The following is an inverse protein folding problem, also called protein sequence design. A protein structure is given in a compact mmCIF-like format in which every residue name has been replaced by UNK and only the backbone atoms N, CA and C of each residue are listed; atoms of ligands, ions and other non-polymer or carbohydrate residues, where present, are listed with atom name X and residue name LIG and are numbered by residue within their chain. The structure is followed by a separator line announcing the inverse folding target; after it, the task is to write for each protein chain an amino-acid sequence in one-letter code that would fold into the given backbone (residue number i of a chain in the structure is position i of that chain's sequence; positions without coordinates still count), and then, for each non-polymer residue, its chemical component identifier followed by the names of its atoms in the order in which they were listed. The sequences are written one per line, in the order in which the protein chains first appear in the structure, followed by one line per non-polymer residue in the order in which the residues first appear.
data_IF_787438589369
#
_entry.id   IF_787438589369
#
_cell.length_a   1.000
_cell.length_b   1.000
_cell.length_c   1.000
_cell.angle_alpha   90.00
_cell.angle_beta   90.00
_cell.angle_gamma   90.00
#
_symmetry.space_group_name_H-M   'P 1'
#
loop_
_entity.id
_entity.type
_entity.pdbx_description
1 polymer ?
#
# COMPACT_ATOMS: atom_id res chain seq x y z
N UNK A 1 -8.82 23.36 -10.04
CA UNK A 1 -9.42 21.89 -10.08
C UNK A 1 -8.48 21.11 -10.06
N UNK A 2 -7.44 21.22 -10.70
CA UNK A 2 -5.97 20.59 -10.88
C UNK A 2 -5.62 19.82 -9.97
N UNK A 3 -5.12 19.97 -9.10
CA UNK A 3 -4.50 19.87 -7.98
C UNK A 3 -5.67 18.54 -7.11
N UNK A 4 -6.85 18.75 -6.95
CA UNK A 4 -7.37 17.87 -6.72
C UNK A 4 -7.82 16.62 -7.10
N UNK A 5 -7.95 16.63 -8.13
CA UNK A 5 -7.36 15.79 -9.21
C UNK A 5 -6.18 14.66 -9.37
N UNK A 6 -5.17 15.26 -9.94
CA UNK A 6 -3.52 14.98 -9.16
C UNK A 6 -3.72 13.95 -8.02
N UNK A 7 -4.63 14.33 -6.67
CA UNK A 7 -4.74 13.85 -5.64
C UNK A 7 -5.79 12.64 -5.88
N UNK A 8 -7.03 12.96 -6.04
CA UNK A 8 -7.55 11.91 -6.23
C UNK A 8 -7.30 10.59 -7.77
N UNK A 9 -7.03 10.89 -8.60
CA UNK A 9 -6.67 10.05 -9.82
C UNK A 9 -5.10 9.80 -9.77
N UNK A 10 -4.27 9.87 -9.25
CA UNK A 10 -3.00 10.26 -9.56
C UNK A 10 -2.38 11.16 -10.08
N UNK A 11 -0.98 12.00 -10.00
CA UNK A 11 -0.42 11.78 -11.40
C UNK A 11 0.17 11.13 -12.42
N UNK A 12 -0.13 10.94 -13.56
CA UNK A 12 0.68 10.34 -14.82
C UNK A 12 2.54 10.31 -14.52
N UNK A 13 3.13 9.23 -15.16
CA UNK A 13 4.51 9.58 -14.56
C UNK A 13 4.73 10.67 -15.96
N UNK A 14 4.32 10.54 -17.02
CA UNK A 14 4.97 11.61 -17.46
C UNK A 14 4.80 13.21 -17.20
N UNK A 15 3.39 13.74 -16.71
CA UNK A 15 3.25 15.16 -16.17
C UNK A 15 4.30 15.20 -14.64
N UNK A 16 4.43 14.00 -13.88
CA UNK A 16 5.63 13.77 -13.10
C UNK A 16 6.67 14.41 -13.42
N UNK A 17 7.15 13.72 -14.41
CA UNK A 17 8.28 14.14 -15.03
C UNK A 17 8.53 15.35 -15.77
N UNK A 18 7.34 15.68 -16.59
CA UNK A 18 7.31 17.23 -16.82
C UNK A 18 7.62 18.28 -15.71
N UNK A 19 6.61 18.24 -14.75
CA UNK A 19 6.85 18.68 -14.05
C UNK A 19 8.05 18.81 -12.78
N UNK A 20 8.91 17.99 -12.83
CA UNK A 20 9.97 18.05 -12.26
C UNK A 20 10.82 18.85 -13.29
N UNK A 21 10.85 18.34 -14.43
CA UNK A 21 12.12 19.32 -15.23
C UNK A 21 11.32 20.46 -15.66
N UNK A 22 10.53 21.37 -15.32
CA UNK A 22 9.79 22.89 -15.50
C UNK A 22 10.35 23.64 -14.25
N UNK A 23 10.22 22.76 -12.71
CA UNK A 23 10.18 23.13 -11.52
C UNK A 23 12.11 23.26 -11.41
N UNK A 24 12.83 22.18 -12.27
CA UNK A 24 14.37 22.30 -12.59
C UNK A 24 14.98 23.18 -13.18
N UNK A 25 14.09 23.84 -14.45
CA UNK A 25 14.64 24.73 -15.28
C UNK A 25 14.04 26.31 -14.32
N UNK A 26 12.72 25.95 -13.74
CA UNK A 26 12.74 27.46 -13.29
C UNK A 26 13.75 28.12 -12.54
N UNK A 27 14.38 27.13 -11.43
CA UNK A 27 14.91 27.21 -10.18
C UNK A 27 16.31 28.31 -10.93
N UNK A 28 16.30 28.04 -12.39
CA UNK A 28 17.63 28.14 -13.05
C UNK A 28 17.01 29.44 -13.66
N UNK A 29 15.60 30.15 -13.48
CA UNK A 29 15.20 31.44 -14.78
C UNK A 29 15.19 31.37 -15.65
N UNK A 30 14.71 29.63 -16.57
CA UNK A 30 14.73 29.22 -17.97
C UNK A 30 16.43 29.50 -18.24
N UNK A 31 16.98 29.71 -17.64
CA UNK A 31 18.31 29.91 -18.64
C UNK A 31 19.39 29.33 -17.98
N UNK A 32 20.69 28.43 -19.32
CA UNK A 32 21.94 27.79 -18.63
C UNK A 32 21.37 26.17 -18.61
N UNK A 33 22.41 25.64 -18.09
CA UNK A 33 22.23 24.01 -17.94
C UNK A 33 22.45 24.16 -16.15
N UNK A 34 21.62 22.93 -15.88
CA UNK A 34 21.49 23.58 -14.51
C UNK A 34 23.09 22.86 -13.64
N UNK A 35 23.39 23.45 -13.20
CA UNK A 35 24.92 23.28 -12.46
C UNK A 35 24.60 22.48 -10.88
N UNK A 36 23.50 22.54 -10.19
CA UNK A 36 23.33 21.90 -8.90
C UNK A 36 22.27 20.76 -9.08
N UNK A 37 22.65 19.87 -9.01
CA UNK A 37 21.83 18.10 -8.72
C UNK A 37 20.18 18.68 -7.72
N UNK A 38 19.72 18.13 -8.38
CA UNK A 38 18.24 18.22 -8.21
C UNK A 38 18.18 17.86 -6.35
N UNK A 39 18.53 16.88 -6.08
CA UNK A 39 19.19 15.86 -4.75
C UNK A 39 19.51 17.29 -4.01
N UNK A 40 20.44 18.50 -4.05
CA UNK A 40 20.88 19.54 -3.27
C UNK A 40 20.10 20.42 -3.46
N UNK A 41 19.32 20.84 -4.43
CA UNK A 41 17.87 21.58 -4.83
C UNK A 41 17.08 21.47 -3.68
N UNK A 42 16.80 20.13 -3.13
CA UNK A 42 15.19 19.74 -2.31
C UNK A 42 16.21 19.43 -0.65
N UNK A 43 17.64 19.80 -0.65
CA UNK A 43 17.81 19.77 0.74
C UNK A 43 17.47 20.88 1.20
N UNK A 44 17.15 21.19 2.87
CA UNK A 44 17.58 22.08 3.39
C UNK A 44 18.76 23.78 3.43
N UNK A 45 17.79 24.84 3.65
CA UNK A 45 18.56 25.50 3.37
C UNK A 45 19.91 25.65 4.38
N UNK A 46 19.87 24.85 5.38
CA UNK A 46 20.97 24.93 6.24
C UNK A 46 21.75 24.23 5.69
N UNK A 47 21.57 23.35 4.68
CA UNK A 47 22.03 22.17 4.32
C UNK A 47 22.80 23.05 2.67
N UNK A 48 23.14 24.12 2.33
CA UNK A 48 23.15 24.68 1.00
C UNK A 48 22.06 24.55 0.42
N UNK A 49 20.60 23.53 0.64
CA UNK A 49 20.00 23.98 -0.10
C UNK A 49 19.16 24.97 -0.58
N UNK A 50 17.98 24.56 -1.15
CA UNK A 50 16.58 25.95 -1.75
C UNK A 50 15.15 25.18 -1.27
N UNK A 51 15.20 23.88 -0.83
CA UNK A 51 14.00 23.02 -0.21
C UNK A 51 13.17 23.22 -1.30
N UNK A 52 14.11 22.92 -2.37
CA UNK A 52 12.58 22.73 -3.87
C UNK A 52 11.99 21.18 -3.30
N UNK A 53 10.63 21.65 -3.64
CA UNK A 53 9.55 20.59 -3.40
C UNK A 53 9.98 19.05 -4.83
N UNK A 54 10.57 17.83 -4.05
CA UNK A 54 10.98 16.68 -5.00
C UNK A 54 9.34 15.97 -4.92
N UNK A 55 8.64 16.09 -5.79
CA UNK A 55 7.39 15.96 -6.32
C UNK A 55 7.88 13.65 -6.72
N UNK A 56 8.30 13.32 -6.57
CA UNK A 56 8.86 11.93 -6.97
C UNK A 56 8.32 11.71 -5.62
N UNK A 57 8.97 12.50 -4.70
CA UNK A 57 8.80 11.49 -3.07
C UNK A 57 7.54 12.39 -2.73
N UNK A 58 6.75 13.06 -2.83
CA UNK A 58 5.97 13.61 -2.60
C UNK A 58 5.01 13.10 -3.14
N UNK A 59 4.66 12.11 -4.16
CA UNK A 59 3.79 11.50 -4.89
C UNK A 59 3.88 9.76 -4.09
N UNK A 60 4.96 9.68 -3.68
CA UNK A 60 5.01 8.66 -2.94
C UNK A 60 4.46 8.30 -1.39
N UNK A 61 4.59 9.84 -0.75
CA UNK A 61 4.07 10.18 0.39
C UNK A 61 2.24 10.25 0.57
N UNK A 62 2.09 10.45 -0.36
CA UNK A 62 0.33 10.68 -0.70
C UNK A 62 0.06 9.21 -0.92
N UNK A 63 1.15 8.33 -1.89
CA UNK A 63 0.63 6.54 -1.77
C UNK A 63 0.51 6.52 -0.51
N UNK A 64 1.86 6.49 0.54
CA UNK A 64 1.43 5.61 1.91
C UNK A 64 0.64 6.31 3.02
N UNK A 65 -0.23 7.62 2.63
CA UNK A 65 -1.28 8.36 3.12
C UNK A 65 -2.07 7.66 2.65
N UNK A 66 -2.54 6.94 1.62
CA UNK A 66 -3.52 6.40 0.90
C UNK A 66 -3.74 4.73 1.38
N UNK A 67 -2.35 4.15 1.68
CA UNK A 67 -2.14 2.94 2.28
C UNK A 67 -2.87 2.94 3.50
N UNK A 68 -2.13 4.13 4.44
CA UNK A 68 -2.46 3.95 5.71
C UNK A 68 -4.13 4.14 5.78
N UNK A 69 -4.51 5.17 5.18
CA UNK A 69 -6.44 4.46 4.68
C UNK A 69 -7.12 3.05 4.85
N UNK A 70 -6.12 2.30 4.36
CA UNK A 70 -6.44 1.09 3.66
C UNK A 70 -6.45 0.31 5.07
N UNK A 71 -5.03 0.11 5.41
CA UNK A 71 -4.81 -0.59 7.06
C UNK A 71 -5.24 0.32 8.32
N UNK A 72 -5.90 1.27 8.15
CA UNK A 72 -6.88 1.60 9.03
C UNK A 72 -8.00 0.92 9.98
N UNK A 73 -7.94 0.80 11.52
CA UNK A 73 -8.95 -0.46 11.81
C UNK A 73 -10.51 -0.20 11.14
N UNK A 74 -11.59 -0.73 11.41
CA UNK A 74 -12.77 -0.90 10.61
C UNK A 74 -13.55 0.15 10.97
N UNK A 75 -13.71 1.00 11.87
CA UNK A 75 -14.29 2.01 12.54
C UNK A 75 -14.30 3.13 12.09
N UNK A 76 -12.65 3.87 11.98
CA UNK A 76 -12.34 4.58 11.02
C UNK A 76 -12.02 4.31 9.36
N UNK A 77 -12.10 3.55 8.75
CA UNK A 77 -11.44 2.68 7.73
C UNK A 77 -12.33 3.85 6.72
N UNK A 78 -11.86 4.35 5.65
CA UNK A 78 -12.46 4.89 4.52
C UNK A 78 -13.35 3.98 3.97
N UNK A 79 -14.24 4.38 3.61
CA UNK A 79 -15.36 3.70 2.54
C UNK A 79 -14.73 2.98 1.33
N UNK A 80 -13.80 3.49 0.35
CA UNK A 80 -13.17 3.01 -0.44
C UNK A 80 -12.30 2.32 -0.22
N UNK A 81 -11.34 2.09 0.95
CA UNK A 81 -10.72 0.48 1.41
C UNK A 81 -11.26 -0.67 1.25
N UNK A 82 -12.85 -0.54 1.71
CA UNK A 82 -13.62 -1.94 0.94
C UNK A 82 -13.66 -2.33 0.18
N UNK A 83 -13.78 -1.43 -1.15
CA UNK A 83 -13.99 -1.83 -2.34
C UNK A 83 -12.06 -2.20 -2.60
N UNK A 84 -11.32 -1.19 -2.19
CA UNK A 84 -9.46 -1.64 -2.25
C UNK A 84 -9.42 -2.93 -2.19
N UNK A 85 -10.25 -3.58 -0.84
CA UNK A 85 -9.86 -4.99 -0.48
C UNK A 85 -10.47 -5.77 -1.14
N UNK A 86 -11.84 -5.37 -2.06
CA UNK A 86 -12.52 -6.63 -2.75
C UNK A 86 -11.59 -6.84 -4.20
N UNK A 87 -11.12 -5.48 -4.63
CA UNK A 87 -10.27 -5.74 -6.04
C UNK A 87 -8.90 -6.08 -5.66
N UNK A 88 -8.30 -6.35 -4.44
CA UNK A 88 -6.96 -7.16 -4.05
C UNK A 88 -7.33 -8.22 -4.00
N UNK A 89 -8.57 -8.89 -2.93
CA UNK A 89 -8.69 -10.21 -2.99
C UNK A 89 -9.34 -11.19 -4.67
N UNK A 90 -9.80 -10.06 -5.59
CA UNK A 90 -10.19 -10.28 -6.90
C UNK A 90 -8.77 -10.76 -7.39
N UNK A 91 -7.97 -9.74 -7.44
CA UNK A 91 -6.34 -10.14 -8.25
C UNK A 91 -5.76 -10.73 -7.70
N UNK A 92 -5.90 -11.61 -6.03
CA UNK A 92 -5.05 -12.24 -5.45
C UNK A 92 -4.30 -13.45 -6.19
N UNK A 93 -2.83 -13.86 -6.35
CA UNK A 93 -2.37 -14.48 -6.95
C UNK A 93 -3.04 -16.29 -6.62
N UNK A 94 -2.37 -16.90 -7.95
CA UNK A 94 -3.19 -18.45 -7.54
C UNK A 94 -2.20 -19.00 -6.67
N UNK A 95 -1.28 -18.53 -6.26
CA UNK A 95 -0.28 -19.51 -4.92
C UNK A 95 0.24 -18.16 -4.29
N UNK A 96 -0.42 -18.32 -2.40
CA UNK A 96 -0.81 -20.08 -2.50
C UNK A 96 -2.54 -20.14 -2.94
N UNK A 97 -3.06 -20.97 -2.53
CA UNK A 97 -4.75 -20.92 -3.68
C UNK A 97 -5.20 -20.64 -2.03
N UNK A 98 -5.78 -19.47 -2.05
CA UNK A 98 -6.84 -19.01 -1.05
C UNK A 98 -7.76 -19.09 -1.01
N UNK A 99 -9.19 -19.49 -1.13
CA UNK A 99 -10.15 -19.53 -0.98
C UNK A 99 -10.76 -17.97 -0.58
N UNK A 100 -12.21 -17.50 -1.63
CA UNK A 100 -11.87 -16.24 -1.55
C UNK A 100 -12.93 -15.81 -0.49
N UNK A 101 -13.66 -15.92 0.23
CA UNK A 101 -13.83 -15.76 1.94
C UNK A 101 -12.59 -15.90 2.63
N UNK A 102 -11.48 -16.70 2.68
CA UNK A 102 -10.74 -16.59 3.34
C UNK A 102 -9.50 -14.96 3.23
N UNK A 103 -10.02 -14.25 2.14
CA UNK A 103 -9.01 -13.28 1.37
C UNK A 103 -9.58 -11.86 2.19
N UNK A 104 -9.10 -11.57 2.90
CA UNK A 104 -9.25 -10.20 3.64
C UNK A 104 -8.21 -8.86 3.76
N UNK A 105 -7.14 -9.23 3.62
CA UNK A 105 -6.44 -8.01 3.40
C UNK A 105 -4.91 -8.44 3.21
N UNK A 106 -3.98 -8.39 2.07
CA UNK A 106 -2.58 -8.72 1.59
C UNK A 106 -1.94 -8.77 2.63
N UNK A 107 -1.87 -7.27 3.52
CA UNK A 107 -0.97 -6.67 4.43
C UNK A 107 -0.89 -7.44 5.48
N UNK A 108 -2.19 -8.03 6.00
CA UNK A 108 -2.28 -8.98 7.36
C UNK A 108 -2.53 -10.64 6.90
N UNK A 109 -2.33 -10.97 6.04
CA UNK A 109 -2.11 -12.01 4.79
C UNK A 109 -0.78 -12.59 4.15
N UNK A 110 -0.48 -13.93 4.17
CA UNK A 110 1.21 -14.17 3.59
C UNK A 110 0.44 -14.02 1.92
N UNK A 111 -0.68 -13.87 1.47
CA UNK A 111 -1.29 -13.73 0.52
C UNK A 111 -0.90 -12.85 -0.89
N UNK A 112 -0.98 -12.64 -1.88
CA UNK A 112 -0.28 -11.28 -2.42
C UNK A 112 -1.30 -11.55 -3.72
N UNK A 113 -1.26 -9.82 -4.15
CA UNK A 113 -2.19 -9.50 -5.68
C UNK A 113 -1.21 -9.47 -6.41
N UNK A 114 -1.58 -10.06 -7.76
CA UNK A 114 -1.10 -9.72 -8.95
C UNK A 114 -1.08 -8.07 -9.14
N UNK A 115 -0.31 -7.26 -9.84
CA UNK A 115 -0.02 -6.47 -10.10
C UNK A 115 -0.19 -5.85 -11.20
N UNK A 116 -0.37 -6.55 -12.06
CA UNK A 116 -0.73 -6.82 -13.96
C UNK A 116 -2.29 -6.44 -13.66
N UNK A 117 -3.19 -7.58 -12.75
CA UNK A 117 -4.56 -7.47 -12.59
C UNK A 117 -5.40 -6.06 -11.67
N UNK A 118 -4.20 -5.18 -11.36
CA UNK A 118 -4.89 -3.92 -10.42
C UNK A 118 -4.94 -2.68 -11.12
N UNK A 119 -6.21 -2.26 -10.55
CA UNK A 119 -5.93 -0.61 -11.23
C UNK A 119 -4.44 0.07 -11.36
N UNK A 120 -4.48 0.93 -11.91
CA UNK A 120 -3.24 1.62 -11.51
C UNK A 120 -2.72 2.14 -10.06
N UNK A 121 -3.79 3.35 -9.37
CA UNK A 121 -3.57 3.26 -8.21
C UNK A 121 -3.45 2.50 -7.02
N UNK A 122 -4.11 1.49 -6.82
CA UNK A 122 -3.85 0.12 -6.35
C UNK A 122 -2.35 -0.52 -6.76
N UNK A 123 -1.86 -0.46 -7.86
CA UNK A 123 -0.73 -0.97 -8.10
C UNK A 123 0.39 -0.16 -7.21
N UNK A 124 0.11 1.20 -7.84
CA UNK A 124 1.20 2.16 -6.95
C UNK A 124 1.16 2.34 -5.82
N UNK A 125 0.13 1.80 -4.41
CA UNK A 125 0.10 2.07 -3.55
C UNK A 125 0.63 0.65 -3.22
N UNK A 126 0.79 -0.66 -3.21
CA UNK A 126 1.34 -1.55 -3.43
C UNK A 126 2.93 -1.93 -3.39
N UNK A 127 3.04 -1.40 -4.54
CA UNK A 127 4.67 -1.03 -5.14
C UNK A 127 5.15 -0.38 -3.95
N UNK A 128 4.72 0.95 -3.26
CA UNK A 128 5.12 2.25 -2.48
C UNK A 128 5.15 1.37 -1.45
N UNK A 129 4.44 0.66 -0.87
CA UNK A 129 4.31 -0.02 0.57
C UNK A 129 5.60 -1.02 0.44
N UNK A 130 5.97 -2.09 -0.89
CA UNK A 130 7.31 -2.94 -0.80
C UNK A 130 8.44 -2.07 -0.97
N UNK A 131 8.45 -0.66 -1.80
CA UNK A 131 9.75 -0.28 -1.84
C UNK A 131 10.38 0.44 -0.18
N UNK A 132 9.14 0.40 0.72
CA UNK A 132 9.03 1.43 1.82
C UNK A 132 9.26 0.02 2.87
N UNK A 133 9.08 -1.28 2.48
CA UNK A 133 8.89 -2.47 3.70
C UNK A 133 8.21 -2.23 4.59
N UNK A 134 6.92 -1.46 3.88
CA UNK A 134 5.88 -1.58 4.92
C UNK A 134 5.11 -2.73 5.36
N UNK A 135 4.93 -2.60 6.64
CA UNK A 135 4.69 -4.47 6.99
C UNK A 135 3.90 -4.20 8.29
N UNK A 136 2.88 -5.01 8.31
CA UNK A 136 2.34 -4.67 9.87
C UNK A 136 3.22 -5.42 10.47
N UNK A 137 3.84 -5.15 11.81
CA UNK A 137 4.74 -5.23 12.51
C UNK A 137 4.48 -4.98 13.96
N UNK A 138 4.63 -5.78 15.16
CA UNK A 138 4.14 -5.21 16.59
C UNK A 138 5.46 -5.91 17.34
N UNK A 139 5.67 -5.19 18.18
CA UNK A 139 6.27 -5.64 19.35
C UNK A 139 6.06 -6.05 20.18
N UNK A 140 4.97 -5.82 20.82
CA UNK A 140 3.90 -6.94 21.40
C UNK A 140 2.59 -6.94 21.36
N UNK A 141 2.02 -7.95 20.78
CA UNK A 141 0.30 -7.90 20.37
C UNK A 141 -0.52 -8.31 21.54
N UNK A 142 -1.47 -7.13 21.71
CA UNK A 142 -2.41 -7.45 22.41
C UNK A 142 -2.97 -8.54 22.66
N UNK A 143 -3.25 -9.79 23.35
CA UNK A 143 -4.33 -10.75 23.11
C UNK A 143 -5.81 -10.46 22.31
N UNK A 144 -6.53 -9.44 23.30
CA UNK A 144 -7.13 -9.02 22.10
C UNK A 144 -7.50 -8.63 20.86
N UNK A 145 -6.77 -7.81 20.04
CA UNK A 145 -5.75 -7.67 18.77
C UNK A 145 -5.47 -8.81 18.50
N UNK A 146 -4.78 -9.94 19.08
CA UNK A 146 -4.43 -11.08 18.37
C UNK A 146 -5.68 -12.00 17.70
N UNK A 147 -6.55 -11.77 18.79
CA UNK A 147 -7.94 -12.58 18.22
C UNK A 147 -8.90 -11.94 17.28
N UNK A 148 -8.73 -10.39 16.89
CA UNK A 148 -9.07 -9.74 15.43
C UNK A 148 -8.31 -9.91 14.39
N UNK A 149 -7.21 -10.80 14.31
CA UNK A 149 -6.35 -10.78 13.12
C UNK A 149 -7.33 -12.33 12.22
N UNK A 150 -7.46 -12.05 10.93
CA UNK A 150 -7.62 -13.25 10.01
C UNK A 150 -7.22 -14.45 10.59
N UNK A 151 -8.24 -15.41 10.78
CA UNK A 151 -7.46 -17.27 11.51
C UNK A 151 -6.85 -17.86 10.17
N UNK A 152 -7.02 -17.13 8.75
CA UNK A 152 -6.66 -18.11 7.78
C UNK A 152 -5.58 -16.71 7.33
N UNK A 153 -4.78 -17.78 6.71
CA UNK A 153 -3.22 -17.22 6.21
C UNK A 153 -2.82 -15.59 6.66
N UNK A 154 -3.55 -15.96 7.88
CA UNK A 154 -2.15 -14.79 8.88
C UNK A 154 -0.65 -14.43 8.94
N UNK A 155 -0.44 -13.50 8.96
CA UNK A 155 1.06 -13.40 9.03
C UNK A 155 2.51 -13.74 9.70
N UNK A 156 1.58 -14.51 11.06
CA UNK A 156 2.16 -15.47 11.74
C UNK A 156 1.75 -16.97 11.32
N UNK A 157 1.25 -17.59 10.71
CA UNK A 157 0.90 -18.54 10.45
C UNK A 157 1.94 -19.21 9.80
N UNK A 158 2.71 -20.69 10.05
CA UNK A 158 3.39 -21.34 9.30
C UNK A 158 2.52 -22.12 8.60
N UNK A 159 3.45 -22.74 7.72
CA UNK A 159 3.19 -23.44 6.25
C UNK A 159 1.94 -24.61 6.66
N UNK A 160 2.21 -25.22 7.96
CA UNK A 160 1.05 -26.13 8.13
C UNK A 160 -0.15 -26.01 8.98
N UNK A 161 -0.35 -24.60 9.31
CA UNK A 161 -1.52 -23.75 9.97
C UNK A 161 -2.15 -23.72 8.56
N UNK A 162 -1.07 -23.42 7.38
CA UNK A 162 -2.28 -23.12 5.90
C UNK A 162 -2.57 -24.06 5.25
N UNK A 163 -2.29 -25.24 5.51
CA UNK A 163 -2.45 -26.79 5.07
C UNK A 163 -3.93 -26.90 5.39
N UNK A 164 -4.52 -26.68 6.73
CA UNK A 164 -5.47 -27.08 7.13
C UNK A 164 -6.74 -26.13 6.74
N UNK A 165 -6.00 -25.08 6.09
CA UNK A 165 -7.41 -24.27 4.56
C UNK A 165 -8.05 -25.60 3.73
N UNK A 166 -7.54 -26.61 3.76
CA UNK A 166 -7.94 -27.37 2.46
C UNK A 166 -8.75 -28.60 3.09
N UNK A 167 -9.09 -28.80 4.47
CA UNK A 167 -9.25 -29.59 5.08
C UNK A 167 -10.72 -29.94 4.63
N UNK A 168 -11.65 -30.57 4.72
CA UNK A 168 -13.28 -31.22 4.80
C UNK A 168 -13.99 -29.68 5.43
N UNK A 169 -13.78 -29.86 7.08
CA UNK A 169 -14.31 -29.08 8.07
C UNK A 169 -13.57 -27.68 7.80
N UNK A 170 -12.52 -27.17 6.70
CA UNK A 170 -12.18 -25.70 7.11
C UNK A 170 -13.40 -25.03 6.36
N UNK A 171 -13.92 -24.90 5.57
CA UNK A 171 -15.11 -24.60 4.66
C UNK A 171 -16.18 -24.45 5.74
N UNK A 172 -16.79 -25.33 6.44
CA UNK A 172 -17.67 -24.83 7.14
C UNK A 172 -16.87 -23.92 8.32
N UNK A 173 -15.75 -24.17 8.97
CA UNK A 173 -15.60 -23.09 10.13
C UNK A 173 -15.40 -21.90 9.51
N UNK A 174 -15.35 -21.98 7.93
CA UNK A 174 -14.83 -20.26 7.58
C UNK A 174 -16.10 -19.92 7.49
N UNK A 175 -17.02 -20.50 6.33
CA UNK A 175 -18.19 -19.82 5.41
C UNK A 175 -19.36 -20.00 6.63
N UNK A 176 -19.16 -21.19 7.50
CA UNK A 176 -20.87 -21.17 8.60
C UNK A 176 -20.38 -20.53 9.95
N UNK A 177 -19.02 -20.86 10.51
CA UNK A 177 -18.63 -20.51 11.94
C UNK A 177 -17.64 -19.36 11.81
N UNK A 178 -17.41 -18.31 10.76
CA UNK A 178 -17.18 -17.54 10.71
C UNK A 178 -15.74 -17.16 12.22
N UNK A 179 -14.95 -18.20 11.89
CA UNK A 179 -13.94 -18.62 12.85
C UNK A 179 -13.25 -17.57 12.92
N UNK A 180 -13.10 -16.85 14.14
CA UNK A 180 -11.30 -16.19 14.40
C UNK A 180 -10.40 -16.65 15.20
N UNK A 181 -9.66 -15.76 15.63
CA UNK A 181 -8.37 -16.59 16.04
C UNK A 181 -8.61 -16.07 17.29
N UNK A 182 -8.32 -17.86 18.00
CA UNK A 182 -8.44 -18.03 19.36
C UNK A 182 -7.00 -18.31 19.78
N UNK A 183 -6.34 -17.52 20.25
CA UNK A 183 -5.27 -17.45 21.58
C UNK A 183 -4.67 -16.43 21.82
#
# INVERSE_FOLDING_TARGET
MTQYLATAQGMPKEVEDILSAKSSKFVWDNEGKNTVSMKTLCAPIAKGGKNVLHLKSHNKAIKLKWLKGLLAPIETRPRWAFFANAILAKAALNSPIVKHSAKINPFLQTWSPSQKRLPSNLRRIIQTAKKYGTRWEAITINPSIARELPVWFHIGASADLNKLNNHLYAACLRDNHLATSTK
#
